data_IF_590026004307
#
_entry.id   IF_590026004307
#
_cell.length_a   1.000
_cell.length_b   1.000
_cell.length_c   1.000
_cell.angle_alpha   90.00
_cell.angle_beta   90.00
_cell.angle_gamma   90.00
#
_symmetry.space_group_name_H-M   'P 1'
#
loop_
_entity.id
_entity.type
_entity.pdbx_description
1 polymer ?
#
# COMPACT_ATOMS: atom_id res chain seq x y z
N UNK A 1 35.32 -5.63 -13.20
CA UNK A 1 34.15 -5.16 -12.87
C UNK A 1 33.32 -6.34 -13.55
N UNK A 2 32.88 -7.30 -12.33
CA UNK A 2 32.37 -8.48 -12.50
C UNK A 2 30.60 -7.96 -12.74
N UNK A 3 30.34 -8.45 -14.27
CA UNK A 3 28.84 -8.32 -14.13
C UNK A 3 27.86 -9.25 -13.16
N UNK A 4 27.08 -8.87 -12.39
CA UNK A 4 26.17 -9.51 -11.34
C UNK A 4 25.38 -10.37 -12.21
N UNK A 5 25.25 -11.47 -11.80
CA UNK A 5 24.35 -12.45 -12.52
C UNK A 5 22.76 -11.77 -13.22
N UNK A 6 22.24 -12.43 -13.96
CA UNK A 6 20.90 -11.87 -14.43
C UNK A 6 19.89 -12.32 -13.40
N UNK A 7 19.75 -13.29 -12.77
CA UNK A 7 19.38 -14.04 -11.62
C UNK A 7 18.90 -12.72 -10.13
N UNK A 8 20.46 -12.16 -10.16
CA UNK A 8 20.32 -11.48 -9.28
C UNK A 8 19.97 -9.63 -9.30
N UNK A 9 19.63 -9.52 -10.64
CA UNK A 9 18.93 -8.19 -10.97
C UNK A 9 17.45 -8.41 -11.27
N UNK A 10 16.95 -9.48 -11.46
CA UNK A 10 15.17 -9.93 -11.81
C UNK A 10 15.30 -9.88 -10.11
N UNK A 11 15.40 -10.25 -8.97
CA UNK A 11 15.36 -10.53 -7.70
C UNK A 11 15.47 -9.15 -6.99
N UNK A 12 16.35 -8.12 -7.80
CA UNK A 12 16.13 -6.91 -7.61
C UNK A 12 15.51 -6.18 -7.41
N UNK A 13 15.06 -6.11 -8.79
CA UNK A 13 13.61 -5.20 -9.57
C UNK A 13 12.07 -5.79 -8.71
N UNK A 14 12.05 -7.36 -8.31
CA UNK A 14 11.04 -7.37 -7.97
C UNK A 14 10.84 -7.47 -6.54
N UNK A 15 11.79 -6.89 -6.07
CA UNK A 15 12.09 -6.42 -4.20
C UNK A 15 11.59 -5.03 -4.14
N UNK A 16 11.95 -4.39 -5.13
CA UNK A 16 12.04 -2.79 -5.36
C UNK A 16 10.61 -2.45 -5.33
N UNK A 17 9.75 -3.08 -6.70
CA UNK A 17 8.64 -3.10 -7.00
C UNK A 17 7.24 -3.21 -5.73
N UNK A 18 7.90 -4.59 -4.63
CA UNK A 18 6.91 -5.23 -3.58
C UNK A 18 7.30 -4.35 -2.42
N UNK A 19 8.15 -3.81 -2.03
CA UNK A 19 8.77 -2.73 -0.87
C UNK A 19 8.23 -1.38 -0.88
N UNK A 20 7.81 -0.93 -1.80
CA UNK A 20 6.60 0.03 -2.66
C UNK A 20 5.13 -0.62 -2.31
N UNK A 21 4.55 -1.59 -3.00
CA UNK A 21 3.43 -2.09 -3.26
C UNK A 21 3.15 -2.49 -1.97
N UNK A 22 3.67 -2.64 -1.35
CA UNK A 22 3.79 -3.14 0.50
C UNK A 22 3.70 -2.75 1.48
N UNK A 23 4.59 -1.76 1.48
CA UNK A 23 4.53 -0.85 3.03
C UNK A 23 3.62 0.06 3.29
N UNK A 24 2.52 0.32 2.17
CA UNK A 24 1.26 1.00 2.69
C UNK A 24 0.03 0.14 3.11
N UNK A 25 0.20 -1.38 2.53
CA UNK A 25 -1.23 -2.09 2.52
C UNK A 25 -1.03 -2.60 4.32
N UNK A 26 -0.26 -2.94 4.81
CA UNK A 26 0.00 -4.19 5.86
C UNK A 26 -0.40 -2.90 7.10
N UNK A 27 -0.31 -1.45 7.08
CA UNK A 27 -1.05 -0.91 7.81
C UNK A 27 -2.48 -1.39 8.41
N UNK A 28 -2.71 -1.98 7.90
CA UNK A 28 -3.95 -2.36 8.07
C UNK A 28 -5.02 -3.19 8.10
N UNK A 29 -3.46 -4.40 8.63
CA UNK A 29 -3.86 -5.78 8.30
C UNK A 29 -3.18 -6.22 9.44
N UNK A 30 -1.79 -6.17 10.01
CA UNK A 30 -1.01 -6.34 10.57
C UNK A 30 -1.43 -5.65 11.98
N UNK A 31 -2.02 -6.07 13.40
CA UNK A 31 -2.20 -6.34 14.26
C UNK A 31 -3.80 -6.26 15.33
N UNK A 32 -4.65 -7.13 14.40
CA UNK A 32 -5.28 -7.79 15.50
C UNK A 32 -4.33 -9.03 16.06
N UNK A 33 -4.27 -8.60 17.51
CA UNK A 33 -4.31 -9.61 18.61
C UNK A 33 -2.64 -9.13 19.12
N UNK A 34 -2.43 -7.77 19.62
CA UNK A 34 -1.34 -7.78 21.16
C UNK A 34 -2.43 -6.73 22.27
N UNK A 35 -2.96 -7.29 23.06
CA UNK A 35 -3.30 -6.87 24.27
C UNK A 35 -2.91 -5.83 24.60
N UNK A 36 -4.28 -5.02 25.23
CA UNK A 36 -3.76 -3.55 25.97
C UNK A 36 -2.89 -3.57 27.11
N UNK A 37 -2.07 -2.82 26.43
CA UNK A 37 -1.26 -2.99 27.83
C UNK A 37 -0.86 -0.62 27.83
N UNK A 38 -1.77 -0.28 28.99
CA UNK A 38 -1.38 1.60 29.40
C UNK A 38 0.27 1.02 29.72
N UNK A 39 0.56 2.36 29.14
CA UNK A 39 1.82 2.37 29.72
C UNK A 39 1.82 3.37 29.33
N UNK A 40 2.93 4.21 30.73
CA UNK A 40 2.86 5.64 30.74
C UNK A 40 3.05 6.55 29.82
N UNK A 41 2.44 7.95 30.17
CA UNK A 41 2.80 9.50 29.21
C UNK A 41 4.39 9.46 28.77
N UNK A 42 4.60 9.91 27.82
CA UNK A 42 6.34 10.05 27.85
C UNK A 42 6.64 11.77 27.45
N UNK A 43 7.85 12.22 28.25
CA UNK A 43 8.37 13.18 28.33
C UNK A 43 8.32 13.64 26.68
N UNK A 44 8.68 15.29 26.14
CA UNK A 44 9.16 15.60 25.14
C UNK A 44 10.36 15.53 25.28
N UNK A 45 10.82 15.41 23.83
CA UNK A 45 12.69 15.09 23.66
C UNK A 45 13.51 14.07 23.35
N UNK A 46 12.99 13.57 22.17
CA UNK A 46 13.86 12.86 22.17
C UNK A 46 13.73 12.57 20.59
N UNK A 47 14.71 12.94 19.42
CA UNK A 47 14.67 13.02 18.13
C UNK A 47 14.44 11.46 17.58
N UNK A 48 13.67 10.92 16.76
CA UNK A 48 13.42 9.89 16.00
C UNK A 48 14.73 9.23 15.84
N UNK A 49 15.15 8.25 16.23
CA UNK A 49 16.32 7.76 15.45
C UNK A 49 15.86 7.07 13.99
N UNK A 50 16.48 7.57 13.09
CA UNK A 50 16.31 7.33 11.41
C UNK A 50 16.52 5.86 11.63
N UNK A 51 15.50 5.75 10.83
CA UNK A 51 15.40 4.00 10.74
C UNK A 51 16.02 3.59 9.63
N UNK A 52 17.51 2.75 10.44
CA UNK A 52 18.11 1.94 9.47
C UNK A 52 17.41 1.99 8.16
N UNK A 53 18.25 2.21 6.96
CA UNK A 53 17.90 1.85 5.46
C UNK A 53 17.54 -0.05 5.64
N UNK A 54 16.35 -0.16 5.26
CA UNK A 54 15.94 -1.81 4.90
C UNK A 54 17.63 -2.14 4.18
N UNK A 55 18.29 -3.14 4.57
CA UNK A 55 18.88 -3.17 3.83
C UNK A 55 18.80 -4.85 2.96
N UNK A 56 17.79 -3.88 1.62
CA UNK A 56 17.07 -5.12 -0.03
C UNK A 56 17.86 -6.01 -0.03
N UNK A 57 19.30 -5.85 0.03
CA UNK A 57 20.74 -7.05 0.23
C UNK A 57 20.23 -8.23 1.18
N UNK A 58 19.58 -8.32 2.15
CA UNK A 58 19.54 -9.55 3.30
C UNK A 58 17.93 -9.82 3.17
N UNK A 59 17.19 -9.97 1.90
CA UNK A 59 15.91 -10.48 1.65
C UNK A 59 16.09 -11.83 1.42
N UNK A 60 15.79 -12.37 2.26
CA UNK A 60 15.47 -14.25 2.09
C UNK A 60 14.37 -14.58 0.89
N UNK A 61 14.87 -15.54 0.57
CA UNK A 61 13.80 -16.44 0.17
C UNK A 61 12.28 -16.47 0.35
N UNK A 62 12.57 -16.82 1.61
CA UNK A 62 11.48 -16.58 2.93
C UNK A 62 10.52 -15.55 2.33
N UNK A 63 11.39 -14.59 2.51
CA UNK A 63 10.91 -13.01 2.62
C UNK A 63 10.19 -12.92 1.77
N UNK A 64 10.77 -13.11 0.21
CA UNK A 64 10.19 -12.96 -0.86
C UNK A 64 8.75 -13.59 -1.07
N UNK A 65 8.99 -14.74 -0.83
CA UNK A 65 8.15 -15.44 -0.78
C UNK A 65 6.53 -15.48 -0.11
N UNK A 66 6.88 -14.36 1.00
CA UNK A 66 5.54 -14.22 2.25
C UNK A 66 5.04 -12.92 1.53
N UNK A 67 6.17 -11.97 0.90
CA UNK A 67 5.35 -10.40 -0.10
C UNK A 67 4.88 -11.22 -0.90
N UNK A 68 5.22 -12.02 -2.19
CA UNK A 68 4.45 -12.65 -3.05
C UNK A 68 3.50 -13.38 -2.34
N UNK A 69 3.16 -13.83 -1.57
CA UNK A 69 1.30 -14.40 -1.09
C UNK A 69 0.29 -13.59 -0.72
N UNK A 70 0.93 -12.27 -0.49
CA UNK A 70 0.19 -11.13 0.10
C UNK A 70 -0.65 -10.86 -0.97
N UNK A 71 -2.58 -10.38 -0.70
CA UNK A 71 -3.02 -10.32 -2.15
C UNK A 71 -2.87 -8.65 -2.34
N UNK A 72 -2.97 -8.50 -3.67
CA UNK A 72 -2.86 -6.82 -4.01
C UNK A 72 -3.98 -6.27 -3.90
N UNK A 73 -5.56 -6.90 -3.49
CA UNK A 73 -6.24 -5.74 -2.93
C UNK A 73 -7.14 -6.95 -2.32
N UNK A 74 -8.27 -6.73 -0.96
CA UNK A 74 -8.76 -7.51 -0.27
C UNK A 74 -9.93 -6.96 0.13
N UNK A 75 -11.20 -7.87 -0.16
CA UNK A 75 -12.67 -7.19 0.68
C UNK A 75 -12.59 -7.45 2.32
N UNK A 76 -12.93 -6.44 3.52
CA UNK A 76 -12.68 -7.27 4.73
C UNK A 76 -13.64 -6.42 5.44
N UNK A 77 -14.57 -7.62 5.74
CA UNK A 77 -16.38 -6.58 6.32
C UNK A 77 -16.52 -5.85 5.07
N UNK A 78 -16.57 -3.97 5.29
CA UNK A 78 -17.61 -3.39 3.93
C UNK A 78 -16.40 -2.55 3.41
N UNK A 79 -14.99 -3.05 3.76
CA UNK A 79 -13.81 -2.14 3.32
C UNK A 79 -12.93 -2.84 2.07
N UNK A 80 -12.80 -1.82 0.91
CA UNK A 80 -12.00 -2.62 -0.38
C UNK A 80 -10.69 -1.97 0.14
N UNK A 81 -9.77 -2.88 0.43
CA UNK A 81 -8.44 -2.32 0.34
C UNK A 81 -7.36 -2.48 -0.19
N UNK A 82 -6.88 -1.42 -0.83
CA UNK A 82 -5.97 -1.29 -2.01
C UNK A 82 -4.62 -0.71 -1.53
N UNK A 83 -3.50 -0.76 -2.27
CA UNK A 83 -2.73 -0.31 -2.06
C UNK A 83 -2.54 1.70 -2.14
N UNK A 84 -3.23 1.99 -3.45
CA UNK A 84 -3.10 3.54 -4.04
C UNK A 84 -4.54 3.98 -4.59
N UNK A 85 -4.79 5.08 -4.39
CA UNK A 85 -6.25 5.24 -5.14
C UNK A 85 -6.10 5.41 -6.72
N UNK A 86 -5.82 4.21 -7.00
CA UNK A 86 -6.09 4.25 -8.84
C UNK A 86 -6.91 2.94 -9.14
N UNK A 87 -7.78 3.49 -10.62
CA UNK A 87 -8.97 2.42 -10.78
C UNK A 87 -8.00 1.01 -11.55
N UNK A 88 -6.61 1.42 -11.80
CA UNK A 88 -6.04 0.44 -12.19
C UNK A 88 -5.99 -1.39 -12.23
N UNK A 89 -6.28 -1.49 -10.97
CA UNK A 89 -7.02 -3.14 -10.66
C UNK A 89 -7.83 -3.61 -11.42
N UNK A 90 -9.00 -3.09 -12.23
CA UNK A 90 -9.80 -3.27 -12.97
C UNK A 90 -9.31 -3.96 -14.35
N UNK A 91 -7.75 -3.81 -14.55
CA UNK A 91 -7.17 -4.44 -15.59
C UNK A 91 -6.22 -5.72 -15.64
N UNK A 92 -6.69 -5.80 -14.32
CA UNK A 92 -5.84 -7.29 -13.98
C UNK A 92 -7.27 -8.29 -13.36
N UNK A 93 -8.17 -8.33 -13.27
CA UNK A 93 -9.65 -9.23 -13.44
C UNK A 93 -10.79 -8.38 -12.67
N UNK A 94 -11.84 -9.37 -13.14
CA UNK A 94 -12.89 -8.67 -12.75
C UNK A 94 -13.65 -8.86 -11.13
N UNK A 95 -12.75 -10.05 -10.49
CA UNK A 95 -12.96 -10.04 -8.96
C UNK A 95 -11.99 -9.69 -7.99
N UNK A 96 -12.06 -10.18 -7.33
CA UNK A 96 -10.82 -9.34 -6.04
C UNK A 96 -9.90 -10.50 -6.12
N UNK A 97 -10.90 -11.95 -6.21
CA UNK A 97 -9.79 -13.28 -5.96
C UNK A 97 -8.85 -13.38 -7.60
N UNK A 98 -9.57 -12.86 -8.45
CA UNK A 98 -9.07 -12.82 -10.49
C UNK A 98 -7.79 -11.69 -10.11
N UNK A 99 -7.83 -10.81 -9.40
CA UNK A 99 -6.38 -9.68 -9.35
C UNK A 99 -5.54 -10.04 -8.55
N UNK A 100 -6.19 -10.49 -7.80
CA UNK A 100 -4.69 -11.52 -6.81
C UNK A 100 -3.95 -12.76 -7.56
N UNK A 101 -4.92 -13.63 -7.95
CA UNK A 101 -4.46 -14.30 -8.86
C UNK A 101 -3.48 -13.83 -9.69
N UNK A 102 -4.17 -13.22 -10.59
CA UNK A 102 -3.10 -12.04 -11.96
C UNK A 102 -2.20 -11.62 -11.47
N UNK A 103 -2.00 -10.53 -10.62
CA UNK A 103 -0.96 -9.94 -10.19
C UNK A 103 0.17 -11.18 -9.40
N UNK A 104 -0.25 -12.40 -8.69
CA UNK A 104 0.17 -13.13 -8.15
C UNK A 104 1.22 -13.83 -8.81
N UNK A 105 0.34 -13.83 -9.98
CA UNK A 105 1.24 -15.14 -11.48
C UNK A 105 2.47 -13.78 -11.68
N UNK A 106 2.40 -12.82 -11.89
CA UNK A 106 3.11 -11.45 -12.78
C UNK A 106 4.23 -11.43 -11.92
N UNK A 107 3.83 -11.06 -10.20
CA UNK A 107 4.91 -11.50 -9.12
C UNK A 107 5.71 -12.81 -8.56
N UNK A 108 5.52 -13.54 -9.72
CA UNK A 108 5.86 -15.17 -9.63
C UNK A 108 6.96 -15.31 -10.93
N UNK A 109 6.36 -13.91 -11.62
CA UNK A 109 7.11 -14.25 -13.17
C UNK A 109 8.48 -13.08 -13.22
N UNK A 110 9.45 -13.93 -13.91
CA UNK A 110 10.76 -13.24 -13.97
C UNK A 110 10.27 -12.26 -15.30
N UNK A 111 9.59 -11.74 -15.86
CA UNK A 111 9.29 -10.85 -16.89
C UNK A 111 9.27 -9.90 -16.93
N UNK A 112 10.38 -8.83 -17.28
CA UNK A 112 10.47 -7.31 -16.43
C UNK A 112 9.54 -6.62 -16.57
N UNK A 113 9.10 -6.76 -18.40
CA UNK A 113 7.93 -5.82 -18.89
C UNK A 113 6.38 -5.96 -18.33
N UNK A 114 6.18 -7.24 -17.65
CA UNK A 114 4.67 -7.41 -16.81
C UNK A 114 4.75 -6.98 -15.70
N UNK A 115 6.27 -7.43 -14.89
CA UNK A 115 6.26 -6.55 -13.74
C UNK A 115 6.36 -5.41 -13.73
N UNK A 116 6.90 -4.19 -14.83
CA UNK A 116 6.89 -2.95 -14.74
C UNK A 116 5.57 -2.26 -14.90
N UNK A 117 4.77 -2.98 -15.89
CA UNK A 117 3.34 -2.48 -16.31
C UNK A 117 2.31 -2.86 -14.72
N UNK A 118 2.61 -4.12 -14.13
CA UNK A 118 1.87 -4.29 -12.76
C UNK A 118 1.97 -3.16 -11.87
N UNK A 119 3.36 -2.57 -11.47
CA UNK A 119 3.98 -1.58 -10.66
C UNK A 119 2.97 0.06 -11.61
N UNK A 120 3.70 0.18 -12.63
CA UNK A 120 3.00 0.73 -13.14
C UNK A 120 1.38 1.70 -12.91
N UNK A 121 0.80 0.34 -13.17
CA UNK A 121 -0.86 0.42 -12.75
C UNK A 121 -1.35 0.53 -11.01
N UNK A 122 -0.60 0.16 -10.42
CA UNK A 122 -0.71 -0.23 -9.18
C UNK A 122 0.17 0.98 -8.28
N UNK A 123 0.67 1.69 -8.73
CA UNK A 123 1.33 2.59 -8.07
C UNK A 123 1.30 3.99 -8.29
N UNK A 124 0.60 4.44 -9.35
CA UNK A 124 -0.15 6.07 -9.77
C UNK A 124 -0.85 6.13 -8.85
N UNK A 125 -1.66 7.42 -9.00
CA UNK A 125 -2.28 7.82 -7.88
C UNK A 125 -3.45 9.06 -8.18
N UNK A 126 -4.56 9.36 -7.20
CA UNK A 126 -5.37 10.43 -7.60
C UNK A 126 -6.51 10.37 -8.29
N UNK A 127 -6.70 8.99 -8.64
CA UNK A 127 -8.11 8.63 -9.81
C UNK A 127 -9.32 8.77 -9.32
N UNK A 128 -9.10 8.95 -7.66
CA UNK A 128 -10.29 8.72 -7.23
C UNK A 128 -10.51 10.51 -5.88
N UNK A 129 -9.97 11.52 -7.32
CA UNK A 129 -9.76 13.35 -6.31
C UNK A 129 -10.60 13.65 -7.59
N UNK A 130 -11.05 15.05 -7.15
CA UNK A 130 -11.85 15.98 -8.22
C UNK A 130 -13.03 15.58 -8.24
N UNK A 131 -13.79 16.25 -9.59
CA UNK A 131 -15.35 15.97 -9.34
C UNK A 131 -15.65 14.75 -9.63
N UNK A 132 -14.84 14.09 -11.07
CA UNK A 132 -14.50 12.47 -11.66
C UNK A 132 -14.57 11.44 -10.12
N UNK A 133 -13.98 12.14 -9.37
CA UNK A 133 -13.51 11.20 -8.17
C UNK A 133 -14.69 9.86 -7.34
N UNK A 134 -15.87 10.43 -6.95
CA UNK A 134 -17.10 9.95 -6.64
C UNK A 134 -17.24 8.80 -7.40
N UNK A 135 -17.43 9.41 -8.40
CA UNK A 135 -18.07 8.54 -9.82
C UNK A 135 -16.72 6.89 -9.99
N UNK A 136 -15.22 7.44 -10.27
CA UNK A 136 -14.61 6.24 -10.31
C UNK A 136 -14.28 5.52 -8.80
N UNK A 137 -14.59 5.95 -7.99
CA UNK A 137 -14.58 4.96 -6.73
C UNK A 137 -16.09 4.37 -6.53
N UNK A 138 -17.05 5.04 -6.54
CA UNK A 138 -18.38 4.08 -7.13
C UNK A 138 -17.70 2.66 -7.85
N UNK A 139 -17.25 3.05 -8.92
CA UNK A 139 -17.23 2.18 -10.22
C UNK A 139 -15.93 0.60 -9.66
N UNK A 140 -15.39 1.10 -9.29
CA UNK A 140 -14.42 0.12 -8.03
C UNK A 140 -15.05 -0.65 -6.71
N UNK A 141 -16.50 0.03 -6.18
CA UNK A 141 -16.74 -0.20 -5.16
C UNK A 141 -18.07 -1.32 -5.83
N UNK A 142 -18.34 -0.98 -6.91
CA UNK A 142 -19.48 -2.06 -7.59
C UNK A 142 -18.55 -3.11 -7.87
N UNK A 143 -18.06 -2.97 -8.93
CA UNK A 143 -16.92 -3.71 -9.54
C UNK A 143 -16.85 -4.89 -8.56
N UNK A 144 -16.00 -4.78 -7.60
CA UNK A 144 -14.92 -5.19 -6.75
C UNK A 144 -15.70 -5.96 -5.21
N UNK A 145 -16.99 -5.09 -4.71
CA UNK A 145 -18.15 -4.60 -3.55
C UNK A 145 -17.29 -3.73 -2.45
N UNK A 146 -18.01 -4.12 -1.34
CA UNK A 146 -17.69 -3.00 -0.45
C UNK A 146 -18.50 -2.16 -0.91
N UNK A 147 -18.50 -1.08 0.45
CA UNK A 147 -19.10 0.30 0.97
C UNK A 147 -17.95 1.40 1.06
N UNK A 148 -16.95 1.49 1.01
CA UNK A 148 -15.64 2.03 1.40
C UNK A 148 -14.81 1.02 0.58
N UNK A 149 -13.99 2.16 0.16
CA UNK A 149 -12.24 2.31 -0.40
C UNK A 149 -11.34 2.97 1.11
N UNK A 150 -10.56 1.71 1.24
CA UNK A 150 -8.81 1.84 1.89
C UNK A 150 -7.90 2.29 1.17
N UNK A 151 -6.96 3.27 1.39
CA UNK A 151 -5.49 3.29 0.54
C UNK A 151 -4.88 3.96 1.41
N UNK A 152 -3.33 3.73 1.12
CA UNK A 152 -2.36 4.14 1.33
C UNK A 152 -1.56 4.79 0.05
N UNK A 153 -0.37 4.97 -0.63
CA UNK A 153 0.97 5.29 -1.12
C UNK A 153 0.46 6.97 -1.67
N UNK A 154 -0.66 7.18 -1.58
CA UNK A 154 -1.15 8.87 -1.85
C UNK A 154 -1.07 9.38 -0.35
N UNK A 155 0.50 10.21 0.24
CA UNK A 155 0.02 10.56 1.31
C UNK A 155 -0.95 12.04 1.35
N UNK A 156 -1.31 11.52 3.05
CA UNK A 156 -2.21 12.75 3.63
C UNK A 156 -1.32 14.18 3.51
N UNK A 157 -2.77 15.38 3.16
CA UNK A 157 -1.93 16.44 2.24
C UNK A 157 -0.84 16.50 1.75
N UNK A 158 -0.20 15.60 1.40
CA UNK A 158 1.12 15.90 -0.03
C UNK A 158 0.48 17.02 -1.14
N UNK A 159 -0.84 16.87 -1.67
CA UNK A 159 -0.47 17.36 -2.84
C UNK A 159 -1.39 19.20 -2.32
N UNK A 160 -1.50 18.80 -0.42
CA UNK A 160 -1.98 20.45 -0.15
C UNK A 160 -0.18 21.18 0.43
N UNK A 161 0.87 20.49 0.40
CA UNK A 161 1.71 20.81 1.24
C UNK A 161 1.62 20.87 2.96
N UNK A 162 1.03 20.27 3.13
CA UNK A 162 1.02 20.00 4.28
C UNK A 162 2.39 18.64 5.13
N UNK A 163 2.81 19.12 6.26
CA UNK A 163 3.50 18.46 6.41
C UNK A 163 3.22 17.18 7.42
N UNK A 164 3.72 15.92 6.86
CA UNK A 164 3.34 14.64 7.39
C UNK A 164 2.55 14.07 9.09
N UNK A 165 3.87 14.85 9.73
CA UNK A 165 3.76 15.28 11.40
C UNK A 165 2.32 15.55 11.75
N UNK A 166 1.90 16.65 10.83
CA UNK A 166 0.67 16.97 11.48
C UNK A 166 -0.70 15.92 10.68
N UNK A 167 -0.56 15.14 10.14
CA UNK A 167 -1.58 13.98 10.24
C UNK A 167 -1.98 12.99 11.02
N UNK A 168 -2.59 13.44 11.79
CA UNK A 168 -3.61 12.67 13.01
C UNK A 168 -4.27 11.85 13.02
N UNK A 169 -5.00 11.88 11.58
CA UNK A 169 -5.87 11.05 11.62
C UNK A 169 -6.30 10.55 9.98
N UNK A 170 -6.68 9.79 9.75
CA UNK A 170 -7.25 9.30 8.89
C UNK A 170 -8.09 10.50 7.88
N UNK A 171 -8.03 10.60 6.75
CA UNK A 171 -9.34 11.49 5.98
C UNK A 171 -10.21 10.90 4.53
N UNK A 172 -11.27 11.60 4.78
CA UNK A 172 -12.47 10.73 4.05
C UNK A 172 -12.39 11.76 3.07
N UNK A 173 -12.50 11.25 1.73
CA UNK A 173 -13.03 12.00 0.41
C UNK A 173 -13.42 11.16 -0.90
N UNK A 174 -14.46 12.29 -1.74
CA UNK A 174 -14.96 11.21 -2.76
C UNK A 174 -16.21 11.13 -2.07
N UNK A 175 -16.83 12.30 -1.77
CA UNK A 175 -18.32 11.89 -1.03
C UNK A 175 -18.45 10.76 0.54
N UNK A 176 -17.01 10.45 0.89
CA UNK A 176 -16.67 9.89 1.88
C UNK A 176 -16.92 8.32 1.63
N UNK A 177 -16.60 8.27 0.34
CA UNK A 177 -16.30 6.35 -0.29
C UNK A 177 -15.10 6.15 -0.39
N UNK A 178 -13.94 7.05 0.09
CA UNK A 178 -12.77 6.69 0.31
C UNK A 178 -12.00 7.61 1.24
N UNK A 179 -11.24 6.47 2.01
CA UNK A 179 -10.63 6.97 3.13
C UNK A 179 -8.94 6.48 3.20
N UNK A 180 -8.11 7.45 3.01
CA UNK A 180 -6.65 7.66 3.17
C UNK A 180 -6.43 7.37 4.46
N UNK A 181 -5.18 6.39 4.71
CA UNK A 181 -4.57 6.25 6.49
C UNK A 181 -2.94 6.53 5.89
N UNK A 182 -2.45 6.99 4.94
CA UNK A 182 -0.93 6.74 4.61
C UNK A 182 -0.62 8.35 5.50
N UNK A 183 -0.50 8.55 6.99
CA UNK A 183 0.27 10.12 6.90
C UNK A 183 1.53 10.20 6.64
N UNK A 184 2.13 9.55 5.70
CA UNK A 184 3.44 9.96 5.51
C UNK A 184 4.50 8.91 6.51
N UNK A 185 4.47 8.62 6.94
CA UNK A 185 5.75 7.20 8.37
C UNK A 185 7.05 7.84 7.99
N UNK A 186 7.36 7.61 6.48
CA UNK A 186 8.75 7.80 6.29
C UNK A 186 9.38 9.56 6.26
N UNK A 187 8.55 10.29 6.34
CA UNK A 187 8.41 11.46 6.45
C UNK A 187 8.05 12.06 7.60
N UNK A 188 8.14 11.37 8.85
CA UNK A 188 7.79 11.78 10.36
C UNK A 188 6.64 11.44 10.74
N UNK A 189 5.50 11.68 10.02
CA UNK A 189 4.08 11.18 10.01
C UNK A 189 3.81 10.10 10.83
N UNK A 190 2.64 10.12 11.66
CA UNK A 190 2.66 8.62 12.74
C UNK A 190 2.10 7.57 11.63
N UNK A 191 2.20 6.42 12.95
CA UNK A 191 1.44 4.98 12.24
C UNK A 191 -0.28 5.22 12.25
N UNK A 192 -0.93 5.25 11.56
CA UNK A 192 -2.67 5.39 11.87
C UNK A 192 -2.97 4.42 11.89
N UNK A 193 -3.95 3.98 13.06
CA UNK A 193 -5.00 2.84 13.34
C UNK A 193 -6.14 3.37 12.87
N UNK A 194 -6.91 1.81 12.37
CA UNK A 194 -8.41 2.34 12.01
C UNK A 194 -8.94 1.33 12.48
N UNK A 195 -10.27 1.34 13.20
CA UNK A 195 -10.90 0.74 13.38
C UNK A 195 -12.46 0.83 12.61
N UNK A 196 -12.86 -0.65 12.50
CA UNK A 196 -13.97 -0.09 11.77
C UNK A 196 -15.03 -1.80 11.96
#
# INVERSE_FOLDING_TARGET
MKRKPAAARSKRFLVIMKFLLWACTVLAQHQFSLRSASGPSRPPGRATRARAPINQWQLSDHHIDWLVRRPAMALVAEHLLLHSDVVGYRQWGQTVAQVNQRVGQVLRSNEPTELWQLWSDLTRRYDFREDAGPAAANGMLQQFGGRRIMHGHSVIGESEGKEAAENTGAKHYADGLVTVIDAGLPAGGPCLLVEF
#
